data_IF_352689516551
#
_entry.id   IF_352689516551
#
_cell.length_a   1.000
_cell.length_b   1.000
_cell.length_c   1.000
_cell.angle_alpha   90.00
_cell.angle_beta   90.00
_cell.angle_gamma   90.00
#
_symmetry.space_group_name_H-M   'P 1'
#
loop_
_entity.id
_entity.type
_entity.pdbx_description
1 polymer ?
#
# COMPACT_ATOMS: atom_id res chain seq x y z
N UNK A 1 66.53 -27.83 -14.80
CA UNK A 1 66.55 -27.20 -13.55
C UNK A 1 64.91 -27.02 -13.02
N UNK A 2 64.05 -27.37 -13.03
CA UNK A 2 62.81 -27.19 -12.20
C UNK A 2 62.39 -26.24 -10.99
N UNK A 3 61.80 -25.17 -11.05
CA UNK A 3 61.19 -24.35 -9.87
C UNK A 3 59.85 -23.65 -10.58
N UNK A 4 58.53 -24.15 -10.22
CA UNK A 4 57.61 -23.75 -10.59
C UNK A 4 56.91 -23.22 -9.38
N UNK A 5 56.76 -21.68 -9.41
CA UNK A 5 56.40 -20.93 -8.74
C UNK A 5 55.10 -21.21 -8.24
N UNK A 6 54.69 -21.95 -6.85
CA UNK A 6 53.32 -21.65 -6.23
C UNK A 6 53.06 -20.62 -5.95
N UNK A 7 52.34 -20.19 -6.57
CA UNK A 7 51.05 -18.75 -6.61
C UNK A 7 50.68 -19.86 -5.74
N UNK A 8 50.95 -18.84 -4.09
CA UNK A 8 49.73 -19.00 -3.01
C UNK A 8 48.00 -18.96 -3.81
N UNK A 9 47.62 -19.51 -4.23
CA UNK A 9 46.17 -18.76 -4.07
C UNK A 9 45.53 -18.46 -2.80
N UNK A 10 45.17 -17.80 -2.82
CA UNK A 10 44.59 -17.12 -1.36
C UNK A 10 43.56 -18.33 -0.89
N UNK A 11 42.84 -18.92 0.30
CA UNK A 11 41.97 -20.29 0.37
C UNK A 11 40.61 -19.15 0.14
N UNK A 12 40.55 -17.92 1.01
CA UNK A 12 39.77 -16.81 0.43
C UNK A 12 39.28 -16.57 -0.96
N UNK A 13 39.81 -16.41 -1.59
CA UNK A 13 39.89 -16.54 -3.44
C UNK A 13 39.20 -17.86 -3.80
N UNK A 14 39.58 -18.93 -3.53
CA UNK A 14 38.12 -20.18 -3.43
C UNK A 14 37.27 -20.25 -2.70
N UNK A 15 37.13 -19.94 -1.55
CA UNK A 15 35.72 -20.26 -0.88
C UNK A 15 34.55 -18.71 -1.73
N UNK A 16 35.39 -17.64 -2.44
CA UNK A 16 34.95 -16.64 -2.93
C UNK A 16 34.42 -17.12 -4.00
N UNK A 17 35.20 -17.78 -5.05
CA UNK A 17 34.69 -18.67 -6.24
C UNK A 17 33.23 -19.47 -6.16
N UNK A 18 33.91 -20.44 -5.12
CA UNK A 18 33.02 -21.24 -4.81
C UNK A 18 31.16 -20.80 -3.98
N UNK A 19 31.31 -19.68 -3.24
CA UNK A 19 29.83 -18.54 -2.91
C UNK A 19 29.50 -18.22 -4.22
N UNK A 20 30.29 -17.65 -5.23
CA UNK A 20 29.96 -17.04 -5.98
C UNK A 20 29.04 -18.63 -7.09
N UNK A 21 29.93 -19.66 -7.11
CA UNK A 21 29.14 -20.06 -7.93
C UNK A 21 28.09 -21.38 -7.61
N UNK A 22 27.86 -20.99 -6.63
CA UNK A 22 26.72 -21.86 -5.14
C UNK A 22 25.47 -20.48 -5.88
N UNK A 23 25.62 -19.26 -5.82
CA UNK A 23 24.62 -18.65 -5.80
C UNK A 23 24.01 -18.17 -7.45
N UNK A 24 25.20 -18.78 -8.50
CA UNK A 24 24.56 -18.47 -9.81
C UNK A 24 23.88 -19.89 -9.98
N UNK A 25 24.40 -21.45 -9.29
CA UNK A 25 23.12 -21.95 -9.47
C UNK A 25 22.09 -22.30 -8.61
N UNK A 26 22.13 -21.60 -7.50
CA UNK A 26 20.96 -21.27 -6.70
C UNK A 26 19.53 -20.43 -6.87
N UNK A 27 20.27 -19.43 -8.01
CA UNK A 27 19.22 -18.25 -8.36
C UNK A 27 19.25 -19.04 -9.82
N UNK A 28 17.64 -19.08 -10.09
CA UNK A 28 17.38 -18.91 -11.55
C UNK A 28 17.46 -18.05 -12.40
N UNK A 29 17.73 -17.33 -12.30
CA UNK A 29 17.94 -15.81 -13.07
C UNK A 29 19.50 -15.55 -12.80
N UNK A 30 19.85 -15.06 -14.32
CA UNK A 30 21.12 -14.21 -13.92
C UNK A 30 21.33 -13.03 -13.30
N UNK A 31 22.31 -12.48 -13.06
CA UNK A 31 23.24 -11.31 -12.57
C UNK A 31 22.17 -10.48 -13.05
N UNK A 32 21.97 -10.37 -14.34
CA UNK A 32 21.70 -8.67 -15.13
C UNK A 32 19.81 -8.84 -14.97
N UNK A 33 19.30 -10.05 -15.09
CA UNK A 33 17.64 -10.45 -15.27
C UNK A 33 17.52 -10.38 -13.47
N UNK A 34 18.49 -10.43 -12.36
CA UNK A 34 18.24 -9.75 -11.29
C UNK A 34 17.80 -8.67 -10.79
N UNK A 35 19.00 -8.15 -11.74
CA UNK A 35 19.18 -6.58 -11.57
C UNK A 35 17.37 -5.91 -12.39
N UNK A 36 17.66 -6.30 -13.35
CA UNK A 36 16.67 -5.89 -14.31
C UNK A 36 14.41 -5.71 -13.24
N UNK A 37 14.82 -6.79 -12.14
CA UNK A 37 13.65 -7.33 -11.70
C UNK A 37 13.44 -6.46 -10.30
N UNK A 38 14.65 -6.30 -9.95
CA UNK A 38 14.65 -5.12 -8.79
C UNK A 38 14.56 -3.88 -8.87
N UNK A 39 15.49 -3.52 -10.06
CA UNK A 39 15.01 -1.89 -10.81
C UNK A 39 13.45 -1.81 -10.98
N UNK A 40 12.83 -2.72 -12.14
CA UNK A 40 10.99 -2.85 -11.87
C UNK A 40 10.35 -2.90 -10.68
N UNK A 41 10.71 -3.55 -9.42
CA UNK A 41 10.39 -3.43 -8.27
C UNK A 41 10.07 -2.44 -7.81
N UNK A 42 11.58 -1.79 -7.86
CA UNK A 42 11.61 -0.11 -6.51
C UNK A 42 10.99 0.58 -7.69
N UNK A 43 10.61 0.64 -9.29
CA UNK A 43 10.18 1.53 -9.43
C UNK A 43 8.63 1.44 -9.33
N UNK A 44 8.07 0.15 -9.35
CA UNK A 44 6.38 0.08 -9.49
C UNK A 44 6.67 0.20 -7.74
N UNK A 45 7.31 -0.06 -6.75
CA UNK A 45 6.66 0.64 -5.48
C UNK A 45 6.99 2.13 -5.23
N UNK A 46 7.52 2.47 -6.07
CA UNK A 46 7.60 3.99 -5.89
C UNK A 46 6.79 4.81 -5.99
N UNK A 47 5.77 4.03 -7.15
CA UNK A 47 4.90 4.67 -8.51
C UNK A 47 3.58 4.15 -7.30
N UNK A 48 3.18 3.59 -6.52
CA UNK A 48 2.25 2.93 -5.63
C UNK A 48 1.46 4.31 -5.30
N UNK A 49 -0.08 4.00 -6.08
CA UNK A 49 -1.07 4.43 -5.16
C UNK A 49 -1.67 4.03 -4.26
N UNK A 50 -1.76 4.93 -3.04
CA UNK A 50 -2.06 4.79 -1.41
C UNK A 50 -3.22 5.45 -1.67
N UNK A 51 -3.96 6.27 -2.83
CA UNK A 51 -5.32 7.18 -2.39
C UNK A 51 -6.59 6.28 -3.15
N UNK A 52 -7.26 6.31 -2.30
CA UNK A 52 -8.25 5.74 -2.90
C UNK A 52 -8.97 6.21 -4.13
N UNK A 53 -8.75 5.05 -5.49
CA UNK A 53 -9.30 5.29 -6.95
C UNK A 53 -9.98 4.30 -6.97
N UNK A 54 -11.02 5.01 -7.40
CA UNK A 54 -12.63 3.74 -8.41
C UNK A 54 -11.98 3.62 -9.97
N UNK A 55 -11.88 2.42 -9.69
CA UNK A 55 -11.52 2.63 -11.33
C UNK A 55 -12.94 2.13 -12.41
N UNK A 56 -14.05 1.61 -11.53
CA UNK A 56 -15.36 1.02 -12.23
C UNK A 56 -16.54 1.99 -11.76
N UNK A 57 -16.53 3.44 -12.24
CA UNK A 57 -17.77 3.80 -11.99
C UNK A 57 -19.26 3.12 -11.71
N UNK A 58 -19.65 2.28 -12.74
CA UNK A 58 -20.76 1.57 -12.56
C UNK A 58 -21.11 0.49 -11.47
N UNK A 59 -19.84 -0.05 -11.22
CA UNK A 59 -19.54 -1.06 -10.11
C UNK A 59 -19.93 -0.20 -8.71
N UNK A 60 -19.69 1.22 -8.44
CA UNK A 60 -19.46 2.25 -7.85
C UNK A 60 -21.15 2.36 -7.16
N UNK A 61 -21.68 3.19 -8.64
CA UNK A 61 -23.31 3.59 -8.31
C UNK A 61 -23.86 2.30 -7.97
N UNK A 62 -23.85 0.97 -8.39
CA UNK A 62 -24.18 -0.20 -8.03
C UNK A 62 -24.04 -0.33 -6.57
N UNK A 63 -23.37 -0.18 -5.80
CA UNK A 63 -22.84 -0.67 -4.31
C UNK A 63 -23.31 0.12 -3.65
N UNK A 64 -23.63 1.23 -3.96
CA UNK A 64 -23.93 2.50 -3.17
C UNK A 64 -25.65 2.72 -2.96
N UNK A 65 -26.30 2.48 -4.36
CA UNK A 65 -27.75 1.97 -4.15
C UNK A 65 -28.23 0.85 -3.70
N UNK A 66 -27.59 0.34 -3.46
CA UNK A 66 -27.81 -1.51 -2.91
C UNK A 66 -28.11 -0.93 -1.25
N UNK A 67 -28.77 -1.51 -0.89
CA UNK A 67 -29.61 -1.86 0.89
C UNK A 67 -28.94 -2.44 1.61
N UNK A 68 -28.03 -1.61 2.78
CA UNK A 68 -26.95 -2.57 4.21
C UNK A 68 -27.74 -2.22 5.03
N UNK A 69 -27.04 -3.40 6.11
CA UNK A 69 -27.81 -3.24 7.79
C UNK A 69 -26.28 -3.78 7.93
N UNK A 70 -25.79 -2.58 9.27
CA UNK A 70 -24.32 -2.61 9.74
C UNK A 70 -23.21 -2.55 8.47
N UNK A 71 -23.46 -1.74 7.53
CA UNK A 71 -22.19 -1.74 6.51
C UNK A 71 -22.31 -2.97 5.92
N UNK A 72 -22.90 -3.52 5.70
CA UNK A 72 -23.02 -5.30 5.03
C UNK A 72 -24.32 -5.24 4.02
N UNK A 73 -24.29 -5.58 2.86
CA UNK A 73 -25.65 -5.76 1.90
C UNK A 73 -26.16 -6.41 2.77
N UNK A 74 -27.82 -6.17 2.27
CA UNK A 74 -28.90 -6.72 3.18
C UNK A 74 -29.34 -8.05 2.03
N UNK A 75 -29.99 -9.28 2.86
CA UNK A 75 -30.37 -10.36 2.16
C UNK A 75 -32.19 -10.04 2.00
N UNK A 76 -32.34 -10.57 0.68
CA UNK A 76 -34.10 -10.39 1.06
C UNK A 76 -35.37 -10.38 2.13
N UNK A 77 -34.77 -11.41 2.78
CA UNK A 77 -35.67 -11.86 4.12
C UNK A 77 -34.91 -11.01 4.97
N UNK A 78 -34.14 -9.89 4.83
CA UNK A 78 -33.56 -9.50 6.18
C UNK A 78 -34.24 -7.87 6.62
N UNK A 79 -34.27 -7.41 4.60
CA UNK A 79 -34.85 -5.63 4.29
C UNK A 79 -37.04 -6.46 5.06
N UNK A 80 -37.39 -7.35 4.60
CA UNK A 80 -38.68 -7.43 5.01
C UNK A 80 -38.87 -7.20 6.49
N UNK A 81 -37.45 -8.28 7.39
CA UNK A 81 -37.77 -7.88 8.79
C UNK A 81 -37.22 -6.37 9.43
N UNK A 82 -36.59 -5.86 8.73
CA UNK A 82 -36.93 -4.47 9.04
C UNK A 82 -36.64 -3.12 8.05
N UNK A 83 -38.06 -2.83 7.94
CA UNK A 83 -38.01 -2.03 6.91
C UNK A 83 -38.16 -0.43 6.82
N UNK A 84 -37.10 -0.04 8.20
CA UNK A 84 -36.59 0.85 8.67
C UNK A 84 -35.55 1.63 7.96
N UNK A 85 -35.44 1.09 6.63
CA UNK A 85 -34.41 1.68 6.02
C UNK A 85 -34.34 2.77 4.87
N UNK A 86 -35.53 3.55 5.46
CA UNK A 86 -35.59 5.16 4.85
C UNK A 86 -34.65 6.38 5.74
N UNK A 87 -33.31 6.22 4.56
CA UNK A 87 -32.48 6.98 4.62
C UNK A 87 -33.07 8.89 4.96
N UNK A 88 -34.29 8.69 5.57
CA UNK A 88 -34.45 10.35 5.65
C UNK A 88 -35.54 10.40 6.55
N UNK A 89 -34.63 11.08 7.47
CA UNK A 89 -34.86 12.19 8.47
C UNK A 89 -33.19 11.41 9.58
N UNK A 90 -32.81 12.65 9.11
CA UNK A 90 -31.89 13.06 10.40
C UNK A 90 -32.02 14.58 9.88
N UNK A 91 -32.90 15.04 10.72
CA UNK A 91 -32.99 16.35 11.28
C UNK A 91 -31.80 17.35 11.85
N UNK A 92 -30.88 17.73 10.97
CA UNK A 92 -29.97 18.03 12.00
C UNK A 92 -30.41 19.51 12.38
N UNK A 93 -30.75 20.13 13.77
CA UNK A 93 -30.91 21.04 14.43
C UNK A 93 -29.51 21.45 14.35
N UNK A 94 -29.25 22.10 13.59
CA UNK A 94 -27.70 23.27 13.40
C UNK A 94 -27.56 23.73 14.35
N UNK A 95 -26.78 23.03 15.86
CA UNK A 95 -26.27 23.70 16.75
C UNK A 95 -25.35 24.45 16.56
N UNK A 96 -25.76 25.57 16.07
CA UNK A 96 -24.14 26.89 15.26
C UNK A 96 -23.02 27.35 16.23
N UNK A 97 -23.32 26.39 17.27
CA UNK A 97 -22.41 27.36 18.60
C UNK A 97 -20.83 26.41 18.16
N UNK A 98 -20.44 25.20 17.68
CA UNK A 98 -19.43 24.57 18.10
C UNK A 98 -18.32 24.85 16.72
N UNK A 99 -18.86 25.39 15.36
CA UNK A 99 -17.80 25.67 14.51
C UNK A 99 -16.91 26.97 14.41
N UNK A 100 -17.29 27.70 15.72
CA UNK A 100 -16.15 28.85 16.47
C UNK A 100 -15.12 28.27 16.57
N UNK A 101 -15.40 27.25 17.17
CA UNK A 101 -14.11 26.84 18.18
C UNK A 101 -13.23 25.87 17.25
N UNK A 102 -13.47 25.35 16.02
CA UNK A 102 -12.66 24.72 15.60
C UNK A 102 -11.41 25.73 14.48
N UNK A 103 -12.33 26.59 14.32
CA UNK A 103 -11.49 28.15 12.98
C UNK A 103 -10.25 28.57 14.38
N UNK A 104 -10.49 28.74 15.47
CA UNK A 104 -9.67 29.41 16.67
C UNK A 104 -8.52 27.85 16.85
N UNK A 105 -8.95 26.76 16.92
CA UNK A 105 -8.38 26.02 16.86
C UNK A 105 -7.14 25.40 15.58
N UNK A 106 -7.61 25.67 14.46
CA UNK A 106 -6.99 25.93 13.35
C UNK A 106 -5.54 26.86 13.36
N UNK A 107 -6.41 28.02 13.96
CA UNK A 107 -5.53 29.38 13.59
C UNK A 107 -4.29 29.34 14.35
N UNK A 108 -4.56 28.82 15.66
CA UNK A 108 -3.44 28.71 16.98
C UNK A 108 -2.37 27.37 16.69
N UNK A 109 -2.59 26.57 15.71
CA UNK A 109 -1.87 25.65 15.29
C UNK A 109 -1.04 26.63 14.11
N UNK A 110 -1.75 26.97 13.01
CA UNK A 110 -0.87 27.59 12.41
C UNK A 110 0.17 28.93 12.37
N UNK A 111 -0.18 29.37 13.85
CA UNK A 111 0.71 30.54 14.47
C UNK A 111 2.06 30.08 15.22
N UNK A 112 2.14 29.02 15.23
CA UNK A 112 2.74 28.63 15.83
C UNK A 112 4.13 27.80 14.72
N UNK A 113 4.13 28.06 14.08
CA UNK A 113 5.15 28.13 12.71
C UNK A 113 5.78 28.87 11.96
N UNK A 114 5.39 29.86 12.08
CA UNK A 114 6.41 31.07 11.88
C UNK A 114 6.73 31.66 13.36
N UNK A 115 7.63 31.31 13.86
CA UNK A 115 9.04 32.22 14.64
C UNK A 115 9.82 31.35 14.42
#
# INVERSE_FOLDING_TARGET
MGQNGKRWESPLASESSMIIEAMNRACPYNPEEKKERIERYRTKRNQRNFTKKIKYACRKTLADSRPRIRGRFARNDEIEKNPQVQWSHIGVEEDDEDEENWINYLESISGNLLS
#
